data_IF_617025079730
#
_entry.id   IF_617025079730
#
_cell.length_a   1.000
_cell.length_b   1.000
_cell.length_c   1.000
_cell.angle_alpha   90.00
_cell.angle_beta   90.00
_cell.angle_gamma   90.00
#
_symmetry.space_group_name_H-M   'P 1'
#
loop_
_entity.id
_entity.type
_entity.pdbx_description
1 polymer ?
#
# COMPACT_ATOMS: atom_id res chain seq x y z
N UNK A 1 -2.81 -9.10 0.51
CA UNK A 1 -1.83 -8.33 0.13
C UNK A 1 -0.85 -9.04 1.79
N UNK A 2 -1.89 -8.48 2.76
CA UNK A 2 -1.46 -9.10 4.18
C UNK A 2 -0.56 -10.29 4.40
N UNK A 3 -0.92 -11.40 4.07
CA UNK A 3 -0.81 -12.60 3.80
C UNK A 3 1.03 -12.64 2.97
N UNK A 4 0.83 -12.35 1.87
CA UNK A 4 2.32 -12.14 0.89
C UNK A 4 3.05 -11.65 2.05
N UNK A 5 3.16 -10.36 3.14
CA UNK A 5 4.14 -9.81 3.94
C UNK A 5 4.35 -10.94 4.72
N UNK A 6 3.54 -11.11 5.04
CA UNK A 6 3.93 -12.61 6.24
C UNK A 6 5.06 -13.56 6.06
N UNK A 7 4.58 -14.16 4.67
CA UNK A 7 5.31 -15.03 3.57
C UNK A 7 6.62 -14.27 3.99
N UNK A 8 6.82 -13.00 3.56
CA UNK A 8 7.55 -12.30 2.99
C UNK A 8 8.95 -12.32 4.50
N UNK A 9 8.68 -11.56 5.39
CA UNK A 9 8.66 -11.83 6.58
C UNK A 9 9.15 -13.03 7.43
N UNK A 10 8.81 -14.01 7.26
CA UNK A 10 9.12 -15.54 6.99
C UNK A 10 10.55 -16.20 6.43
N UNK A 11 10.28 -15.88 5.23
CA UNK A 11 11.54 -16.03 3.99
C UNK A 11 13.00 -14.92 4.24
N UNK A 12 12.72 -14.12 4.86
CA UNK A 12 14.06 -13.36 5.35
C UNK A 12 14.68 -13.86 6.95
N UNK A 13 14.08 -14.82 7.53
CA UNK A 13 13.94 -15.08 8.99
C UNK A 13 13.48 -14.43 9.95
N UNK A 14 12.83 -13.61 10.07
CA UNK A 14 11.88 -12.45 11.19
C UNK A 14 11.05 -13.89 11.34
N UNK A 15 10.51 -13.55 12.46
CA UNK A 15 9.03 -14.13 13.65
C UNK A 15 8.16 -13.03 13.31
N UNK A 16 6.70 -13.37 12.38
CA UNK A 16 6.07 -13.06 12.20
C UNK A 16 5.46 -12.61 13.71
N UNK A 17 5.13 -13.08 14.73
CA UNK A 17 4.53 -13.39 15.63
C UNK A 17 4.97 -11.99 16.74
N UNK A 18 6.04 -11.63 16.53
CA UNK A 18 7.11 -11.05 17.24
C UNK A 18 6.27 -9.66 17.70
N UNK A 19 6.33 -9.06 19.20
CA UNK A 19 5.19 -8.14 19.30
C UNK A 19 5.33 -7.06 18.56
N UNK A 20 7.07 -6.87 17.71
CA UNK A 20 6.89 -5.62 16.61
C UNK A 20 6.33 -5.87 15.71
N UNK A 21 6.48 -7.20 14.91
CA UNK A 21 5.65 -7.40 13.54
C UNK A 21 4.85 -7.95 13.81
N UNK A 22 3.84 -7.99 14.72
CA UNK A 22 2.23 -8.80 14.79
C UNK A 22 1.73 -7.48 14.03
N UNK A 23 1.64 -6.05 13.67
CA UNK A 23 0.37 -5.67 12.92
C UNK A 23 1.25 -4.70 11.21
N UNK A 24 3.14 -5.57 11.11
CA UNK A 24 3.91 -5.53 10.44
C UNK A 24 2.86 -5.50 8.62
N UNK A 25 2.59 -6.99 8.25
CA UNK A 25 1.83 -7.45 7.03
C UNK A 25 0.73 -6.31 6.89
N UNK A 26 0.27 -5.81 8.01
CA UNK A 26 -1.69 -4.90 7.71
C UNK A 26 -0.90 -3.45 7.15
N UNK A 27 0.28 -3.04 7.99
CA UNK A 27 0.71 -1.30 7.66
C UNK A 27 1.49 -1.66 6.44
N UNK A 28 2.39 -2.62 6.21
CA UNK A 28 2.97 -2.24 4.71
C UNK A 28 1.66 -2.79 3.48
N UNK A 29 1.20 -3.55 4.05
CA UNK A 29 -0.37 -3.57 2.77
C UNK A 29 -0.90 -2.62 2.41
N UNK A 30 -1.23 -1.97 3.90
CA UNK A 30 -2.45 -0.74 3.36
C UNK A 30 -1.02 0.66 2.75
N UNK A 31 0.37 0.41 3.38
CA UNK A 31 1.13 1.35 2.61
C UNK A 31 1.56 1.17 1.19
N UNK A 32 1.57 -0.45 0.67
CA UNK A 32 1.73 -0.33 -0.53
C UNK A 32 0.39 -0.09 -1.16
N UNK A 33 -0.55 0.07 -1.12
CA UNK A 33 -1.99 0.35 -1.71
C UNK A 33 -1.90 1.93 -1.84
N UNK A 34 -1.51 2.30 -1.48
CA UNK A 34 -1.90 3.56 -0.95
C UNK A 34 -0.63 4.21 -1.56
N UNK A 35 0.56 3.74 -2.13
CA UNK A 35 2.01 4.23 -2.26
C UNK A 35 1.34 4.10 -4.27
N UNK A 36 0.99 2.95 -4.34
CA UNK A 36 0.43 2.37 -5.55
C UNK A 36 -1.08 2.69 -6.45
N UNK A 37 -1.98 3.78 -5.37
CA UNK A 37 -2.79 4.15 -5.87
C UNK A 37 -3.30 4.84 -7.08
N UNK A 38 -2.15 5.31 -7.71
CA UNK A 38 -2.34 6.10 -8.54
C UNK A 38 -2.37 5.50 -10.35
N UNK A 39 -2.63 4.11 -9.95
CA UNK A 39 -3.07 3.36 -10.75
C UNK A 39 -4.58 2.94 -10.90
N UNK A 40 -5.07 3.11 -9.75
CA UNK A 40 -6.74 3.37 -10.41
C UNK A 40 -7.27 4.73 -9.86
N UNK A 41 -6.81 5.97 -10.33
CA UNK A 41 -6.88 6.92 -10.21
C UNK A 41 -7.23 7.41 -11.62
N UNK A 42 -8.28 8.33 -11.46
CA UNK A 42 -8.28 8.72 -13.52
C UNK A 42 -8.16 9.98 -13.34
N UNK A 43 -7.72 10.44 -14.54
CA UNK A 43 -6.93 12.18 -14.73
C UNK A 43 -8.43 12.97 -14.67
N UNK A 44 -9.54 12.56 -15.13
CA UNK A 44 -10.26 12.93 -15.47
C UNK A 44 -11.34 13.26 -13.96
N UNK A 45 -11.13 12.54 -13.28
CA UNK A 45 -11.47 13.10 -11.62
C UNK A 45 -10.75 14.09 -11.04
N UNK A 46 -9.22 13.42 -10.87
CA UNK A 46 -8.22 14.21 -10.55
C UNK A 46 -8.56 15.81 -11.31
N UNK A 47 -8.53 15.98 -12.11
CA UNK A 47 -8.58 17.69 -12.76
C UNK A 47 -10.25 18.08 -12.60
N UNK A 48 -10.95 17.67 -12.27
CA UNK A 48 -12.41 17.63 -12.26
C UNK A 48 -13.04 19.07 -13.16
N UNK A 49 -12.92 19.28 -14.04
CA UNK A 49 -13.03 20.41 -15.07
C UNK A 49 -12.18 21.41 -14.64
N UNK A 50 -11.16 21.25 -13.93
CA UNK A 50 -10.39 22.69 -13.43
C UNK A 50 -9.26 23.42 -14.05
N UNK A 51 -10.37 23.65 -16.04
CA UNK A 51 -9.63 24.27 -17.01
C UNK A 51 -9.69 25.48 -16.96
N UNK A 52 -9.00 26.31 -17.21
CA UNK A 52 -9.16 28.00 -17.15
C UNK A 52 -8.31 28.35 -18.93
N UNK A 53 -9.46 28.74 -19.31
CA UNK A 53 -9.18 29.71 -20.52
C UNK A 53 -8.01 31.38 -20.14
N UNK A 54 -7.30 31.47 -20.43
CA UNK A 54 -6.97 32.87 -20.05
C UNK A 54 -7.25 33.65 -20.89
#
# INVERSE_FOLDING_TARGET
MSGAVQTLLECIGEDPDRAGLLKTPERYAKALMFLTKGYEESMNDIINGALFDE
#
